data_IF_365496794489
#
_entry.id   IF_365496794489
#
_cell.length_a   1.000
_cell.length_b   1.000
_cell.length_c   1.000
_cell.angle_alpha   90.00
_cell.angle_beta   90.00
_cell.angle_gamma   90.00
#
_symmetry.space_group_name_H-M   'P 1'
#
loop_
_entity.id
_entity.type
_entity.pdbx_description
1 polymer ?
#
# COMPACT_ATOMS: atom_id res chain seq x y z
N UNK A 1 37.10 -12.96 17.42
CA UNK A 1 36.11 -12.42 17.97
C UNK A 1 36.28 -11.07 17.28
N UNK A 2 34.72 -11.14 16.31
CA UNK A 2 34.52 -9.89 15.52
C UNK A 2 33.37 -9.27 16.52
N UNK A 3 33.57 -8.22 16.87
CA UNK A 3 33.11 -6.85 17.75
C UNK A 3 31.78 -6.07 16.48
N UNK A 4 30.49 -6.99 16.73
CA UNK A 4 29.06 -6.24 16.02
C UNK A 4 29.18 -4.56 17.12
N UNK A 5 29.88 -3.87 16.49
CA UNK A 5 29.72 -2.65 16.92
C UNK A 5 27.86 -2.24 16.61
N UNK A 6 26.96 -2.47 17.41
CA UNK A 6 25.58 -1.97 17.56
C UNK A 6 25.29 -0.52 16.89
N UNK A 7 25.73 -0.21 15.35
CA UNK A 7 25.02 0.37 14.63
C UNK A 7 23.82 0.89 15.28
N UNK A 8 23.96 2.42 15.64
CA UNK A 8 22.28 2.80 15.94
C UNK A 8 21.50 2.56 14.60
N UNK A 9 20.83 1.70 14.57
CA UNK A 9 19.44 1.37 14.02
C UNK A 9 18.67 3.00 13.95
N UNK A 10 18.95 4.05 13.10
CA UNK A 10 17.84 5.14 13.03
C UNK A 10 16.61 3.89 12.19
N UNK A 11 15.10 3.93 12.85
CA UNK A 11 14.02 3.42 12.61
C UNK A 11 13.29 3.74 11.13
N UNK A 12 14.08 4.40 10.95
CA UNK A 12 13.71 5.23 9.16
C UNK A 12 14.96 5.64 8.90
N UNK A 13 14.42 5.63 7.44
CA UNK A 13 15.58 7.17 6.36
C UNK A 13 14.58 7.14 5.42
N UNK A 14 15.41 8.28 4.54
CA UNK A 14 14.79 9.19 3.33
C UNK A 14 15.26 8.34 2.52
N UNK A 15 14.34 8.30 1.60
CA UNK A 15 14.52 8.37 -0.16
C UNK A 15 14.14 9.30 -0.77
N UNK A 16 15.00 9.71 -1.80
CA UNK A 16 15.32 10.71 -2.20
C UNK A 16 14.51 10.30 -3.93
N UNK A 17 13.55 10.81 -4.52
CA UNK A 17 12.69 10.25 -5.89
C UNK A 17 12.76 11.92 -6.32
N UNK A 18 12.09 11.49 -7.81
CA UNK A 18 12.33 13.09 -8.76
C UNK A 18 11.02 13.44 -8.30
N UNK A 19 10.05 12.92 -7.20
CA UNK A 19 8.88 13.83 -6.90
C UNK A 19 8.89 14.66 -5.55
N UNK A 20 10.25 13.57 -4.90
CA UNK A 20 10.74 14.57 -3.29
C UNK A 20 10.78 13.22 -3.23
N UNK A 21 11.66 14.05 -1.67
CA UNK A 21 11.89 12.36 -0.67
C UNK A 21 10.18 11.68 -0.08
N UNK A 22 10.62 10.58 0.37
CA UNK A 22 9.87 9.73 0.68
C UNK A 22 10.22 8.97 2.17
N UNK A 23 9.40 8.76 3.04
CA UNK A 23 10.26 7.76 4.51
C UNK A 23 9.78 6.35 4.22
N UNK A 24 10.76 5.64 4.91
CA UNK A 24 10.93 4.40 4.91
C UNK A 24 10.97 4.40 6.53
N UNK A 25 10.11 3.16 7.02
CA UNK A 25 10.14 3.19 9.00
C UNK A 25 9.88 1.65 8.51
N UNK A 26 11.05 1.33 9.39
CA UNK A 26 11.38 0.02 9.92
C UNK A 26 10.35 -0.32 11.27
N UNK A 27 9.64 -1.19 10.99
CA UNK A 27 8.61 -1.19 12.42
C UNK A 27 9.23 -2.91 13.04
N UNK A 28 9.36 -2.98 14.09
CA UNK A 28 9.07 -3.84 14.74
C UNK A 28 8.09 -4.16 15.58
N UNK A 29 7.37 -5.81 15.29
CA UNK A 29 6.46 -6.07 16.04
C UNK A 29 5.00 -6.09 15.22
N UNK A 30 3.96 -5.62 16.04
CA UNK A 30 2.63 -6.01 15.09
C UNK A 30 2.55 -4.69 14.43
N UNK A 31 2.27 -5.21 12.83
CA UNK A 31 1.95 -4.45 11.49
C UNK A 31 0.50 -3.49 12.23
N UNK A 32 0.13 -3.58 13.42
CA UNK A 32 -1.35 -3.08 13.43
C UNK A 32 -1.03 -1.96 14.85
N UNK A 33 0.60 -1.75 15.31
CA UNK A 33 1.22 -0.78 15.84
C UNK A 33 1.05 0.89 15.36
N UNK A 34 -0.06 0.97 14.33
CA UNK A 34 -0.34 2.04 13.71
C UNK A 34 -1.52 2.30 14.62
N UNK A 35 -1.36 3.99 15.29
CA UNK A 35 -2.04 4.83 15.60
C UNK A 35 -3.60 4.54 15.13
N UNK A 36 -4.26 4.76 15.72
CA UNK A 36 -5.88 4.86 15.78
C UNK A 36 -6.36 6.33 14.91
N UNK A 37 -5.77 6.90 15.00
CA UNK A 37 -5.51 7.87 14.25
C UNK A 37 -5.78 7.64 12.43
N UNK A 38 -4.40 7.00 12.39
CA UNK A 38 -3.84 6.89 10.63
C UNK A 38 -4.78 5.69 10.49
N UNK A 39 -5.18 4.94 11.31
CA UNK A 39 -6.41 3.69 11.12
C UNK A 39 -7.80 4.54 10.24
N UNK A 40 -8.31 5.47 11.35
CA UNK A 40 -9.67 6.08 11.00
C UNK A 40 -9.21 7.30 10.02
N UNK A 41 -7.94 7.77 9.06
CA UNK A 41 -7.98 8.40 8.53
C UNK A 41 -7.83 8.16 7.15
N UNK A 42 -6.98 6.59 6.81
CA UNK A 42 -6.71 6.30 5.94
C UNK A 42 -8.02 5.49 5.38
N UNK A 43 -8.29 5.16 3.92
CA UNK A 43 -8.69 4.53 3.21
C UNK A 43 -8.14 3.00 2.89
N UNK A 44 -8.13 1.65 3.24
CA UNK A 44 -7.55 0.32 3.48
C UNK A 44 -7.51 0.15 2.23
N UNK A 45 -6.80 -0.29 1.59
CA UNK A 45 -6.92 -1.90 0.72
C UNK A 45 -5.84 -2.87 1.17
N UNK A 46 -6.43 -3.76 1.26
CA UNK A 46 -6.04 -5.01 2.06
C UNK A 46 -5.83 -6.37 1.17
N UNK A 47 -4.99 -7.01 1.22
CA UNK A 47 -4.96 -8.60 0.75
C UNK A 47 -5.63 -9.59 1.06
N UNK A 48 -7.12 -9.87 0.77
CA UNK A 48 -7.82 -10.98 0.69
C UNK A 48 -7.28 -12.41 2.26
N UNK A 49 -6.23 -12.47 1.90
CA UNK A 49 -5.05 -13.35 2.01
C UNK A 49 -4.58 -13.30 3.43
N UNK A 50 -4.19 -12.10 3.66
CA UNK A 50 -3.70 -11.61 4.62
C UNK A 50 -5.33 -11.47 6.34
N UNK A 51 -6.11 -11.16 5.54
CA UNK A 51 -7.57 -11.38 6.51
C UNK A 51 -8.06 -12.62 7.15
N UNK A 52 -7.66 -13.57 5.90
CA UNK A 52 -7.97 -15.03 5.87
C UNK A 52 -6.75 -15.66 7.13
N UNK A 53 -5.27 -15.12 6.73
CA UNK A 53 -5.14 -16.10 7.80
C UNK A 53 -4.60 -15.30 9.25
N UNK A 54 -4.50 -13.76 9.51
CA UNK A 54 -4.30 -12.94 10.52
C UNK A 54 -5.57 -12.55 11.03
N UNK A 55 -6.71 -13.35 10.55
CA UNK A 55 -7.88 -12.36 11.43
C UNK A 55 -8.05 -11.68 12.34
N UNK A 56 -7.61 -12.33 13.47
CA UNK A 56 -7.54 -11.92 14.72
C UNK A 56 -6.60 -10.27 15.29
N UNK A 57 -5.54 -10.45 14.33
CA UNK A 57 -4.79 -9.31 14.37
C UNK A 57 -5.21 -8.07 13.24
N UNK A 58 -5.93 -8.63 12.77
CA UNK A 58 -6.74 -7.12 11.53
C UNK A 58 -8.12 -7.05 12.12
N UNK A 59 -8.85 -7.33 13.10
CA UNK A 59 -9.91 -6.94 14.21
C UNK A 59 -9.92 -4.95 13.84
N UNK A 60 -9.00 -4.60 14.88
CA UNK A 60 -8.60 -3.23 14.51
C UNK A 60 -9.35 -2.11 13.57
N UNK A 61 -8.74 -2.82 12.02
CA UNK A 61 -8.77 -2.54 10.67
C UNK A 61 -10.22 -2.34 10.13
N UNK A 62 -10.96 -3.74 10.64
CA UNK A 62 -12.54 -3.49 10.44
C UNK A 62 -13.65 -2.40 10.68
N UNK A 63 -12.99 -1.63 11.45
CA UNK A 63 -13.51 -0.49 11.79
C UNK A 63 -12.81 0.59 11.16
N UNK A 64 -12.39 0.43 10.09
CA UNK A 64 -11.91 1.72 9.06
C UNK A 64 -13.37 1.83 8.72
N UNK A 65 -13.01 3.09 8.23
CA UNK A 65 -14.61 4.08 7.50
C UNK A 65 -14.82 3.55 5.75
N UNK A 66 -13.57 2.94 5.52
CA UNK A 66 -13.15 2.10 4.23
C UNK A 66 -12.08 1.14 4.04
N UNK A 67 -12.60 0.11 3.99
CA UNK A 67 -11.66 -1.30 4.02
C UNK A 67 -12.13 -1.71 2.37
N UNK A 68 -11.40 -2.22 1.42
CA UNK A 68 -11.44 -2.60 0.37
C UNK A 68 -10.44 -3.68 0.19
N UNK A 69 -11.06 -4.73 0.41
CA UNK A 69 -10.86 -6.13 0.47
C UNK A 69 -10.60 -6.84 -0.95
N UNK A 70 -9.26 -7.04 -1.90
CA UNK A 70 -9.01 -7.28 -2.76
C UNK A 70 -8.09 -8.70 -2.87
N UNK A 71 -8.52 -9.81 -3.16
CA UNK A 71 -7.19 -11.34 -3.94
C UNK A 71 -6.57 -10.50 -4.61
N UNK A 72 -4.94 -10.96 -3.50
CA UNK A 72 -3.92 -10.68 -5.00
C UNK A 72 -3.43 -11.34 -5.85
N UNK A 73 -4.03 -11.10 -6.96
CA UNK A 73 -3.76 -12.03 -8.41
C UNK A 73 -3.96 -10.96 -9.22
N UNK A 74 -2.94 -11.50 -10.73
CA UNK A 74 -2.84 -10.56 -11.11
C UNK A 74 -4.21 -10.06 -12.49
N UNK A 75 -5.02 -10.89 -12.12
CA UNK A 75 -6.54 -10.97 -13.30
C UNK A 75 -6.78 -9.24 -12.43
N UNK A 76 -6.35 -9.15 -10.95
CA UNK A 76 -7.31 -7.93 -10.21
C UNK A 76 -6.13 -6.92 -10.22
N UNK A 77 -5.05 -7.01 -11.13
CA UNK A 77 -4.35 -5.98 -11.64
C UNK A 77 -4.51 -5.11 -12.33
N UNK A 78 -5.66 -5.33 -12.83
CA UNK A 78 -6.23 -4.69 -13.97
C UNK A 78 -6.51 -3.63 -14.33
N UNK A 79 -6.99 -2.94 -15.23
CA UNK A 79 -7.55 -1.11 -16.35
C UNK A 79 -9.32 -1.90 -15.63
N UNK A 80 -9.68 -2.90 -16.11
CA UNK A 80 -11.09 -3.35 -15.95
C UNK A 80 -11.94 -3.45 -14.26
N UNK A 81 -11.16 -3.59 -13.67
CA UNK A 81 -10.95 -3.92 -12.21
C UNK A 81 -10.65 -1.87 -11.35
N UNK A 82 -10.18 -0.84 -11.91
CA UNK A 82 -10.02 0.07 -11.74
C UNK A 82 -11.44 0.89 -11.46
N UNK A 83 -12.79 0.71 -12.30
CA UNK A 83 -13.74 1.56 -11.59
C UNK A 83 -14.37 0.52 -10.50
N UNK A 84 -14.26 -0.48 -10.15
CA UNK A 84 -14.98 -0.91 -9.45
C UNK A 84 -14.27 -0.63 -8.05
N UNK A 85 -13.05 -0.46 -7.93
CA UNK A 85 -11.81 0.08 -7.03
C UNK A 85 -12.58 1.38 -6.72
N UNK A 86 -11.85 2.39 -7.41
CA UNK A 86 -12.82 3.33 -7.35
C UNK A 86 -14.23 4.07 -6.93
N UNK A 87 -15.03 3.46 -7.21
CA UNK A 87 -16.26 3.32 -7.29
C UNK A 87 -16.63 2.87 -5.68
N UNK A 88 -15.94 1.92 -4.75
CA UNK A 88 -15.90 1.80 -3.33
C UNK A 88 -15.22 2.53 -2.69
N UNK A 89 -14.04 3.48 -3.15
CA UNK A 89 -13.35 4.46 -2.62
C UNK A 89 -14.27 5.88 -2.54
N UNK A 90 -14.91 6.00 -3.80
CA UNK A 90 -15.97 7.42 -4.20
C UNK A 90 -17.08 6.62 -2.93
N UNK A 91 -17.83 5.83 -2.55
CA UNK A 91 -19.01 5.76 -1.89
C UNK A 91 -18.62 5.79 -0.63
N UNK A 92 -17.64 5.63 -0.30
CA UNK A 92 -16.79 5.84 0.90
C UNK A 92 -16.55 7.31 1.56
N UNK A 93 -16.52 7.86 0.49
CA UNK A 93 -16.74 9.46 0.89
C UNK A 93 -14.72 10.03 0.70
N UNK A 94 -14.07 9.11 -0.01
CA UNK A 94 -12.77 9.33 0.05
C UNK A 94 -12.64 11.22 -0.69
N UNK A 95 -11.59 11.41 0.24
CA UNK A 95 -11.43 13.24 -0.07
C UNK A 95 -10.25 13.41 -0.02
N UNK A 96 -9.35 14.29 -0.83
CA UNK A 96 -8.07 14.75 -1.11
C UNK A 96 -7.00 14.97 -0.31
N UNK A 97 -7.83 15.24 1.33
CA UNK A 97 -6.70 15.23 2.26
C UNK A 97 -6.54 14.16 3.03
N UNK A 98 -7.24 12.68 2.46
CA UNK A 98 -7.09 11.40 3.30
C UNK A 98 -6.19 10.92 2.56
N UNK A 99 -5.36 9.22 2.93
CA UNK A 99 -4.62 8.56 2.04
C UNK A 99 -5.37 7.32 1.86
N UNK A 100 -4.36 6.72 0.58
CA UNK A 100 -4.86 5.36 0.62
C UNK A 100 -3.56 4.46 1.58
N UNK A 101 -3.86 3.26 2.47
CA UNK A 101 -3.05 2.28 2.77
C UNK A 101 -3.15 1.45 2.41
N UNK A 102 -2.44 0.55 1.75
CA UNK A 102 -2.07 -0.11 1.15
C UNK A 102 -1.11 -1.62 1.90
N UNK A 103 -2.28 -2.36 2.38
CA UNK A 103 -1.28 -3.86 3.17
C UNK A 103 -1.44 -5.13 2.12
N UNK A 104 -0.33 -5.40 1.92
CA UNK A 104 0.16 -6.61 0.71
C UNK A 104 1.60 -6.49 0.52
N UNK A 105 1.31 -7.69 -0.87
CA UNK A 105 2.31 -8.04 -1.53
C UNK A 105 2.22 -6.53 -2.58
N UNK A 106 3.16 -6.54 -3.63
CA UNK A 106 3.26 -5.85 -5.15
C UNK A 106 2.30 -5.81 -5.87
N UNK A 107 1.17 -6.89 -5.74
CA UNK A 107 -0.07 -6.24 -6.74
C UNK A 107 -0.89 -5.65 -6.06
N UNK A 108 -0.88 -5.55 -4.48
CA UNK A 108 -1.55 -4.57 -3.97
C UNK A 108 -1.04 -2.73 -3.69
N UNK A 109 0.60 -3.32 -3.49
CA UNK A 109 1.25 -1.76 -3.82
C UNK A 109 0.42 -1.58 -5.52
N UNK A 110 0.89 -1.91 -6.68
CA UNK A 110 0.90 -1.58 -8.06
C UNK A 110 -0.57 -0.98 -8.13
N UNK A 111 -1.65 -1.82 -7.58
CA UNK A 111 -2.90 -1.05 -7.57
C UNK A 111 -3.29 0.22 -6.72
N UNK A 112 -2.61 -0.05 -5.97
CA UNK A 112 -2.85 1.46 -4.28
C UNK A 112 -2.26 2.25 -5.17
N UNK A 113 -0.69 2.49 -5.59
CA UNK A 113 0.11 3.73 -6.31
C UNK A 113 -1.20 3.82 -7.86
N UNK A 114 -1.26 2.82 -8.58
CA UNK A 114 -1.92 3.57 -9.60
C UNK A 114 -3.36 4.33 -9.06
N UNK A 115 -4.24 3.61 -8.16
CA UNK A 115 -4.90 4.65 -7.88
C UNK A 115 -4.32 5.95 -7.29
N UNK A 116 -4.03 6.15 -5.87
CA UNK A 116 -3.80 7.11 -5.86
C UNK A 116 -3.04 8.11 -6.68
N UNK A 117 -2.42 7.72 -7.51
CA UNK A 117 -1.81 8.32 -8.81
C UNK A 117 -2.78 9.42 -9.33
N UNK A 118 -4.12 8.62 -9.68
CA UNK A 118 -4.98 8.92 -10.83
C UNK A 118 -6.23 9.30 -10.28
N UNK A 119 -6.58 8.89 -8.65
CA UNK A 119 -7.81 9.57 -8.20
C UNK A 119 -7.89 10.62 -7.49
N UNK A 120 -8.67 11.68 -7.77
CA UNK A 120 -8.60 13.15 -7.55
C UNK A 120 -7.50 13.85 -7.76
N UNK A 121 -6.96 13.54 -9.13
CA UNK A 121 -5.92 14.05 -9.62
C UNK A 121 -4.97 13.77 -8.61
N UNK A 122 -4.22 12.72 -7.93
CA UNK A 122 -3.21 12.48 -6.94
C UNK A 122 -3.94 12.94 -5.19
N UNK A 123 -3.42 11.66 -4.73
CA UNK A 123 -3.71 11.38 -3.05
C UNK A 123 -2.43 10.90 -2.20
N UNK A 124 -1.81 11.46 -1.17
CA UNK A 124 -1.22 10.76 -1.04
C UNK A 124 -1.61 8.74 -0.28
N UNK A 125 -0.41 8.41 0.06
CA UNK A 125 -0.50 7.11 -0.05
C UNK A 125 0.42 6.03 1.00
N UNK A 126 0.34 5.09 1.52
CA UNK A 126 1.39 4.30 2.45
C UNK A 126 1.37 2.92 2.10
N UNK A 127 1.90 2.18 2.04
CA UNK A 127 2.86 0.99 1.99
C UNK A 127 3.12 0.24 3.32
N UNK A 128 2.92 -1.23 3.60
CA UNK A 128 2.65 -1.94 4.62
C UNK A 128 3.34 -3.26 3.68
N UNK A 129 4.54 -3.80 3.25
CA UNK A 129 4.55 -4.74 2.77
C UNK A 129 4.32 -6.25 3.38
N UNK A 130 3.61 -7.06 2.94
CA UNK A 130 3.64 -8.55 4.19
C UNK A 130 4.15 -9.29 2.85
N UNK A 131 4.69 -9.20 2.14
CA UNK A 131 5.91 -10.04 1.10
C UNK A 131 7.27 -9.81 1.10
N UNK A 132 7.92 -11.05 1.27
CA UNK A 132 9.84 -10.75 0.93
C UNK A 132 10.21 -10.08 0.34
N UNK A 133 9.50 -10.31 -1.29
CA UNK A 133 9.68 -9.43 -2.17
C UNK A 133 9.47 -8.23 -1.57
N UNK A 134 8.29 -7.80 -1.66
CA UNK A 134 7.62 -6.42 -1.43
C UNK A 134 8.67 -5.57 -0.69
N UNK A 135 8.96 -6.51 0.97
CA UNK A 135 9.88 -5.81 1.56
C UNK A 135 11.22 -5.48 1.09
N UNK A 136 11.84 -6.54 0.19
CA UNK A 136 12.99 -6.28 -0.18
C UNK A 136 13.54 -5.28 -1.40
N UNK A 137 12.35 -5.10 -2.00
CA UNK A 137 12.55 -4.54 -3.36
C UNK A 137 11.23 -3.41 -3.60
N UNK A 138 10.51 -4.18 -3.45
CA UNK A 138 9.47 -3.19 -4.38
C UNK A 138 8.67 -1.58 -3.40
N UNK A 139 8.56 -1.91 -1.90
CA UNK A 139 8.50 -0.88 -1.13
C UNK A 139 9.77 0.28 -1.68
N UNK A 140 10.65 -0.13 -1.89
CA UNK A 140 11.88 0.89 -2.29
C UNK A 140 12.17 1.66 -3.86
N UNK A 141 10.63 1.59 -4.31
CA UNK A 141 10.43 2.28 -5.76
C UNK A 141 9.73 3.10 -5.84
N UNK A 142 9.11 3.50 -7.24
CA UNK A 142 8.18 4.46 -7.49
C UNK A 142 7.16 3.89 -8.57
N UNK A 143 7.39 2.65 -9.03
CA UNK A 143 6.97 2.23 -10.07
C UNK A 143 5.21 1.46 -9.38
N UNK A 144 4.25 1.54 -10.07
CA UNK A 144 3.53 0.75 -10.44
C UNK A 144 3.04 0.25 -11.78
N UNK A 145 2.56 -0.94 -11.83
CA UNK A 145 1.73 -1.06 -13.19
C UNK A 145 0.53 -2.54 -13.46
N UNK A 146 -0.35 -1.89 -13.96
CA UNK A 146 -1.31 -2.91 -14.28
C UNK A 146 -1.40 -3.30 -15.92
N UNK A 147 -2.37 -4.32 -16.14
CA UNK A 147 -2.80 -5.31 -17.11
C UNK A 147 -3.74 -4.06 -17.83
N UNK A 148 -3.55 -4.06 -18.98
CA UNK A 148 -4.81 -3.79 -19.96
C UNK A 148 -4.90 -4.82 -21.24
N UNK A 149 -6.31 -5.47 -21.18
CA UNK A 149 -6.72 -6.69 -21.62
C UNK A 149 -5.63 -7.98 -21.90
N UNK A 150 -4.58 -8.20 -23.01
CA UNK A 150 -4.33 -8.67 -22.72
C UNK A 150 -2.26 -8.65 -22.43
N UNK A 151 -2.36 -7.18 -22.47
CA UNK A 151 -0.99 -6.99 -22.42
C UNK A 151 -0.42 -6.92 -20.54
N UNK A 152 0.20 -7.57 -20.22
CA UNK A 152 1.04 -7.25 -18.93
C UNK A 152 1.53 -5.51 -18.67
N UNK A 153 1.52 -5.12 -17.62
CA UNK A 153 2.69 -3.97 -17.01
C UNK A 153 2.31 -2.81 -17.64
N UNK A 154 1.05 -2.38 -19.04
CA UNK A 154 1.67 -1.68 -19.61
C UNK A 154 1.18 -0.47 -19.34
N UNK A 155 -0.05 -0.37 -18.50
CA UNK A 155 -0.32 1.02 -18.26
C UNK A 155 0.43 1.39 -16.31
N UNK A 156 1.01 2.55 -15.92
CA UNK A 156 1.56 2.80 -14.32
C UNK A 156 2.09 4.21 -14.25
N UNK A 157 2.27 4.39 -13.28
CA UNK A 157 2.85 5.36 -12.58
C UNK A 157 4.28 5.35 -11.94
N UNK A 158 4.92 6.24 -12.37
CA UNK A 158 5.97 6.71 -11.49
C UNK A 158 5.96 7.85 -10.29
N UNK A 159 5.51 7.67 -8.98
CA UNK A 159 5.19 7.65 -7.69
C UNK A 159 5.27 7.01 -6.75
N UNK A 160 6.25 7.59 -5.94
CA UNK A 160 6.76 6.94 -4.74
C UNK A 160 5.95 7.09 -3.73
#
# INVERSE_FOLDING_TARGET
MLLTEDLPVSNCFDVQSHKGPYRVHFMTGNILAMDEETLLSSHIIIDKKLLDIYEQQFKPILSAPSLLVIEADEKNKSLDKMPVYVNHLVKNKLRRNQKLLAIGGGIIQDITCFLAANILRGIEWQFVPTTLLAQADSCIGSKSSINCGDSKNILGTFTP
#
